data_IF_453990633539
#
_entry.id   IF_453990633539
#
_cell.length_a   1.000
_cell.length_b   1.000
_cell.length_c   1.000
_cell.angle_alpha   90.00
_cell.angle_beta   90.00
_cell.angle_gamma   90.00
#
_symmetry.space_group_name_H-M   'P 1'
#
loop_
_entity.id
_entity.type
_entity.pdbx_description
1 polymer ?
#
# COMPACT_ATOMS: atom_id res chain seq x y z
N UNK A 1 13.82 -2.80 57.02
CA UNK A 1 14.37 -1.71 55.84
C UNK A 1 13.76 -2.23 54.83
N UNK A 2 12.89 -1.72 53.81
CA UNK A 2 12.12 -2.07 52.72
C UNK A 2 12.73 -0.84 51.62
N UNK A 3 12.80 -0.67 50.51
CA UNK A 3 12.60 0.20 49.77
C UNK A 3 12.51 -0.77 48.39
N UNK A 4 10.97 -0.88 47.97
CA UNK A 4 10.24 -0.95 46.34
C UNK A 4 10.68 -0.08 45.83
N UNK A 5 10.92 0.15 44.30
CA UNK A 5 11.59 0.82 43.87
C UNK A 5 9.89 0.69 42.42
N UNK A 6 9.40 1.74 42.68
CA UNK A 6 8.33 2.19 41.34
C UNK A 6 8.75 2.51 40.74
N UNK A 7 8.39 1.68 39.64
CA UNK A 7 8.49 2.33 37.94
C UNK A 7 7.19 3.08 37.41
N UNK A 8 7.05 3.68 37.68
CA UNK A 8 5.79 4.85 36.42
C UNK A 8 6.15 6.06 36.26
N UNK A 9 7.00 5.06 34.48
CA UNK A 9 7.09 6.38 33.33
C UNK A 9 5.62 6.34 32.68
N UNK A 10 4.87 7.87 33.04
CA UNK A 10 3.55 7.86 32.18
C UNK A 10 4.83 8.36 31.42
N UNK A 11 3.96 7.98 29.88
CA UNK A 11 4.10 8.55 28.29
C UNK A 11 3.02 9.71 28.28
N UNK A 12 4.30 10.58 28.72
CA UNK A 12 2.88 12.37 28.61
C UNK A 12 3.25 12.38 26.61
N UNK A 13 1.72 12.33 26.61
CA UNK A 13 1.69 12.64 24.70
C UNK A 13 1.65 13.73 24.84
N UNK A 14 2.29 14.56 24.17
CA UNK A 14 2.40 16.25 24.00
C UNK A 14 1.36 16.47 23.24
N UNK A 15 0.41 16.75 23.60
CA UNK A 15 -0.62 17.75 22.88
C UNK A 15 -0.09 18.89 22.44
N UNK A 16 -0.17 19.36 20.99
CA UNK A 16 0.23 20.66 20.49
C UNK A 16 -0.55 21.36 21.11
N UNK A 17 -0.36 22.50 21.36
CA UNK A 17 -1.25 23.85 21.67
C UNK A 17 -1.88 24.33 20.09
N UNK A 18 -3.06 24.75 20.39
CA UNK A 18 -4.00 25.22 19.62
C UNK A 18 -2.92 25.92 18.06
N UNK A 19 -2.25 27.14 18.79
CA UNK A 19 -1.14 27.92 18.13
C UNK A 19 -0.25 27.39 17.46
N UNK A 20 -0.17 26.18 17.74
CA UNK A 20 1.16 25.54 16.65
C UNK A 20 0.85 24.15 15.32
N UNK A 21 -0.80 24.21 15.86
CA UNK A 21 -1.38 23.77 14.90
C UNK A 21 -1.93 24.12 13.67
N UNK A 22 -2.37 25.88 13.93
CA UNK A 22 -2.46 26.35 12.55
C UNK A 22 -1.81 26.47 12.59
N UNK A 23 -0.30 27.29 12.43
CA UNK A 23 1.06 27.30 12.00
C UNK A 23 1.51 26.56 11.20
N UNK A 24 1.60 25.11 11.59
CA UNK A 24 1.93 24.29 10.71
C UNK A 24 1.02 23.97 9.20
N UNK A 25 -0.23 24.25 9.77
CA UNK A 25 -1.45 24.28 8.61
C UNK A 25 -0.79 24.86 7.72
N UNK A 26 -0.36 26.38 8.27
CA UNK A 26 -0.16 27.50 7.05
C UNK A 26 1.19 26.91 6.17
N UNK A 27 1.90 27.01 6.70
CA UNK A 27 3.69 26.10 6.15
C UNK A 27 3.23 25.00 5.37
N UNK A 28 2.41 24.00 5.91
CA UNK A 28 2.26 22.76 5.06
C UNK A 28 1.86 23.35 3.74
N UNK A 29 0.33 24.16 3.45
CA UNK A 29 -0.24 25.29 2.29
C UNK A 29 1.11 25.58 1.32
N UNK A 30 1.73 26.71 2.08
CA UNK A 30 2.65 26.82 1.32
C UNK A 30 3.81 26.28 0.86
N UNK A 31 4.04 25.07 1.22
CA UNK A 31 5.01 24.20 0.99
C UNK A 31 4.41 23.34 -0.68
N UNK A 32 2.89 23.14 0.00
CA UNK A 32 2.00 22.63 -1.60
C UNK A 32 2.15 23.39 -2.41
N UNK A 33 1.68 24.31 -2.48
CA UNK A 33 1.58 26.04 -3.90
C UNK A 33 3.32 25.61 -4.51
N UNK A 34 4.34 25.34 -3.39
CA UNK A 34 5.94 24.67 -4.41
C UNK A 34 6.03 23.73 -4.93
N UNK A 35 5.20 22.91 -4.46
CA UNK A 35 5.23 21.03 -4.74
C UNK A 35 4.43 21.60 -5.94
N UNK A 36 3.78 21.91 -6.08
CA UNK A 36 2.55 22.18 -7.22
C UNK A 36 3.07 22.86 -8.31
N UNK A 37 3.97 24.03 -8.34
CA UNK A 37 5.02 24.45 -9.04
C UNK A 37 5.71 23.54 -9.57
N UNK A 38 6.39 23.05 -8.58
CA UNK A 38 7.38 22.11 -9.07
C UNK A 38 6.88 21.09 -10.20
N UNK A 39 5.81 20.39 -9.82
CA UNK A 39 5.16 19.48 -10.62
C UNK A 39 4.79 19.77 -12.30
N UNK A 40 4.24 21.05 -11.79
CA UNK A 40 3.93 21.73 -13.69
C UNK A 40 5.69 22.24 -14.27
N UNK A 41 6.40 22.44 -13.58
CA UNK A 41 7.84 22.45 -14.40
C UNK A 41 8.43 21.65 -14.37
N UNK A 42 8.19 20.17 -13.93
CA UNK A 42 8.25 18.76 -14.45
C UNK A 42 7.48 17.76 -15.61
N UNK A 43 6.63 18.88 -15.84
CA UNK A 43 5.50 18.39 -16.92
C UNK A 43 4.52 17.38 -16.27
N UNK A 44 4.45 17.62 -14.75
CA UNK A 44 3.45 16.43 -14.40
C UNK A 44 2.26 17.96 -13.86
N UNK A 45 0.76 17.15 -14.51
CA UNK A 45 -0.30 17.87 -15.13
C UNK A 45 -1.35 16.66 -14.15
N UNK A 46 -2.36 17.79 -13.65
CA UNK A 46 -3.27 16.93 -12.60
C UNK A 46 -4.02 17.39 -11.91
N UNK A 47 -5.54 17.26 -11.52
CA UNK A 47 -6.09 17.77 -10.51
C UNK A 47 -5.27 17.18 -9.01
N UNK A 48 -4.77 16.25 -8.91
CA UNK A 48 -4.30 15.75 -7.94
C UNK A 48 -2.67 15.42 -8.22
N UNK A 49 -1.67 16.02 -7.40
CA UNK A 49 -0.33 16.14 -7.65
C UNK A 49 0.15 14.50 -7.51
N UNK A 50 0.80 13.90 -8.19
CA UNK A 50 1.32 12.64 -7.26
C UNK A 50 2.67 12.99 -6.45
N UNK A 51 2.49 13.37 -5.04
CA UNK A 51 3.63 13.83 -4.68
C UNK A 51 5.22 12.67 -4.49
N UNK A 52 4.84 11.45 -4.99
CA UNK A 52 5.96 10.67 -5.04
C UNK A 52 6.56 10.74 -6.74
N UNK A 53 5.81 11.09 -7.54
CA UNK A 53 6.46 11.53 -8.54
C UNK A 53 7.15 12.48 -8.96
N UNK A 54 6.77 13.60 -7.80
CA UNK A 54 7.25 14.95 -8.22
C UNK A 54 8.79 15.14 -7.42
N UNK A 55 8.56 14.04 -6.00
CA UNK A 55 9.86 13.71 -5.31
C UNK A 55 10.95 13.15 -6.53
N UNK A 56 10.42 12.11 -7.06
CA UNK A 56 11.68 11.13 -8.38
C UNK A 56 12.11 12.10 -9.20
N UNK A 57 10.62 13.19 -9.60
CA UNK A 57 11.52 13.00 -10.85
C UNK A 57 12.65 14.52 -10.44
N UNK A 58 12.12 15.05 -9.48
CA UNK A 58 13.08 16.07 -8.36
C UNK A 58 14.42 15.64 -8.27
N UNK A 59 14.34 14.59 -7.72
CA UNK A 59 15.62 13.82 -7.31
C UNK A 59 16.48 13.29 -8.67
N UNK A 60 15.63 12.88 -9.29
CA UNK A 60 16.77 12.86 -10.57
C UNK A 60 17.05 14.00 -11.62
N UNK A 61 16.73 14.99 -11.62
CA UNK A 61 16.81 16.08 -12.21
C UNK A 61 18.23 16.84 -11.43
N UNK A 62 18.21 16.76 -9.80
CA UNK A 62 19.29 17.46 -8.85
C UNK A 62 20.24 16.84 -9.11
N UNK A 63 20.47 15.53 -9.60
CA UNK A 63 21.64 14.69 -10.17
C UNK A 63 22.81 15.24 -11.12
N UNK A 64 21.69 16.09 -12.19
CA UNK A 64 22.19 16.60 -13.44
C UNK A 64 22.08 18.29 -12.88
N UNK A 65 21.58 18.86 -12.21
CA UNK A 65 21.55 20.27 -12.05
C UNK A 65 20.94 20.64 -10.41
N UNK A 66 21.98 21.19 -9.76
CA UNK A 66 21.63 21.52 -8.71
C UNK A 66 20.90 22.71 -7.91
N UNK A 67 20.26 23.53 -9.13
CA UNK A 67 19.37 24.43 -8.56
C UNK A 67 17.69 23.57 -8.31
N UNK A 68 17.72 22.17 -8.65
CA UNK A 68 17.00 21.10 -7.89
C UNK A 68 17.23 21.24 -6.45
N UNK A 69 18.29 21.39 -5.87
CA UNK A 69 18.51 21.22 -4.20
C UNK A 69 17.60 21.88 -3.40
N UNK A 70 17.23 23.13 -3.58
CA UNK A 70 16.36 24.12 -2.79
C UNK A 70 14.89 23.51 -2.51
N UNK A 71 14.50 22.61 -3.84
CA UNK A 71 13.48 21.92 -3.80
C UNK A 71 12.71 20.92 -3.21
N UNK A 72 14.37 20.23 -3.23
CA UNK A 72 14.13 18.92 -2.58
C UNK A 72 13.91 18.93 -0.99
N UNK A 73 14.89 20.15 -0.53
CA UNK A 73 14.49 20.51 0.68
C UNK A 73 13.47 20.90 1.35
N UNK A 74 12.61 21.36 0.47
CA UNK A 74 10.82 21.85 0.77
C UNK A 74 10.03 20.46 0.48
N UNK A 75 10.49 19.60 -0.31
CA UNK A 75 9.70 18.76 -0.72
C UNK A 75 9.91 17.62 0.76
N UNK A 76 11.08 17.48 0.99
CA UNK A 76 11.38 16.45 2.28
C UNK A 76 10.73 17.19 3.72
N UNK A 77 10.87 18.55 3.87
CA UNK A 77 10.11 19.37 4.60
C UNK A 77 8.21 19.42 4.90
N UNK A 78 7.77 19.36 3.83
CA UNK A 78 6.58 18.88 3.49
C UNK A 78 6.05 17.69 3.79
N UNK A 79 7.16 16.78 3.49
CA UNK A 79 6.26 15.33 3.43
C UNK A 79 6.51 15.36 5.00
N UNK A 80 7.43 15.31 5.79
CA UNK A 80 8.01 15.54 7.22
C UNK A 80 6.55 16.50 8.12
N UNK A 81 6.37 17.79 7.39
CA UNK A 81 4.86 17.84 8.28
C UNK A 81 3.64 17.77 8.01
N UNK A 82 3.71 17.07 7.07
CA UNK A 82 1.99 15.83 6.42
C UNK A 82 2.28 14.94 7.27
N UNK A 83 3.50 14.08 8.01
CA UNK A 83 3.61 12.46 8.14
C UNK A 83 3.13 12.88 9.80
N UNK A 84 3.91 14.36 10.35
CA UNK A 84 3.66 14.70 11.79
C UNK A 84 1.90 15.27 12.22
N UNK A 85 1.35 15.67 11.54
CA UNK A 85 0.12 15.95 10.96
C UNK A 85 -0.63 14.81 11.28
N UNK A 86 -0.08 13.49 10.34
CA UNK A 86 -1.10 12.69 10.01
C UNK A 86 -1.00 11.85 12.06
N UNK A 87 0.64 11.74 12.94
CA UNK A 87 0.26 11.07 13.67
C UNK A 87 -0.40 11.91 14.75
N UNK A 88 -0.35 13.25 14.58
CA UNK A 88 -1.40 14.23 15.54
C UNK A 88 -2.80 13.53 15.34
N UNK A 89 -3.25 13.81 14.03
CA UNK A 89 -4.76 13.34 13.72
C UNK A 89 -4.94 11.83 14.45
N UNK A 90 -4.03 11.08 14.04
CA UNK A 90 -4.11 9.68 14.41
C UNK A 90 -4.25 9.63 16.16
N UNK A 91 -3.94 10.29 16.73
CA UNK A 91 -3.87 10.54 18.30
C UNK A 91 -4.99 10.49 18.97
N UNK A 92 -5.64 11.41 17.82
CA UNK A 92 -7.39 12.13 18.07
C UNK A 92 -8.24 10.98 17.26
N UNK A 93 -9.69 10.63 18.80
CA UNK A 93 -10.55 9.59 18.21
C UNK A 93 -11.62 10.72 17.65
N UNK A 94 -11.31 10.58 16.73
CA UNK A 94 -12.79 10.69 15.12
C UNK A 94 -13.05 9.58 14.16
N UNK A 95 -14.63 9.57 14.77
CA UNK A 95 -15.55 8.63 14.17
C UNK A 95 -15.52 9.11 12.14
N UNK A 96 -15.51 8.56 11.63
CA UNK A 96 -14.92 8.98 10.14
C UNK A 96 -16.81 8.57 10.02
N UNK A 97 -17.25 9.73 9.15
CA UNK A 97 -18.26 10.49 8.43
C UNK A 97 -18.67 8.91 7.55
N UNK A 98 -19.03 8.14 7.52
CA UNK A 98 -19.84 7.21 6.70
C UNK A 98 -20.46 7.82 5.93
N UNK A 99 -20.48 8.26 4.51
CA UNK A 99 -20.92 8.90 3.31
C UNK A 99 -21.66 7.39 3.18
N UNK A 100 -23.57 7.63 2.82
CA UNK A 100 -24.35 6.78 2.83
C UNK A 100 -23.74 6.37 0.63
N UNK A 101 -23.59 5.35 1.09
CA UNK A 101 -22.98 4.40 -0.52
C UNK A 101 -24.61 4.31 -1.46
N UNK A 102 -24.49 4.23 -2.91
CA UNK A 102 -25.90 4.06 -3.25
C UNK A 102 -26.45 2.62 -3.21
N UNK A 103 -27.82 2.97 -3.21
CA UNK A 103 -28.38 1.28 -3.02
C UNK A 103 -28.24 0.94 -4.56
N UNK A 104 -27.81 -0.57 -4.70
CA UNK A 104 -28.20 -1.18 -5.77
C UNK A 104 -27.49 -2.69 -5.72
N UNK A 105 -27.93 -3.65 -7.03
CA UNK A 105 -26.93 -4.36 -7.03
C UNK A 105 -25.94 -4.23 -7.82
N UNK A 106 -24.35 -5.06 -6.87
CA UNK A 106 -23.52 -5.02 -7.66
C UNK A 106 -23.12 -5.33 -8.87
N UNK A 107 -22.21 -4.86 -10.36
CA UNK A 107 -21.70 -5.27 -11.51
C UNK A 107 -21.27 -6.28 -11.23
N UNK A 108 -21.98 -7.47 -12.15
CA UNK A 108 -21.30 -8.92 -12.72
C UNK A 108 -20.16 -8.61 -13.68
N UNK A 109 -19.27 -9.16 -13.35
CA UNK A 109 -18.15 -9.84 -14.28
C UNK A 109 -17.88 -11.16 -14.70
N UNK A 110 -17.54 -11.59 -15.37
CA UNK A 110 -17.24 -13.09 -16.16
C UNK A 110 -15.83 -13.41 -15.10
N UNK A 111 -16.15 -13.88 -13.81
CA UNK A 111 -15.10 -14.33 -13.00
C UNK A 111 -14.39 -15.72 -13.24
N UNK A 112 -14.81 -15.93 -14.62
CA UNK A 112 -14.14 -17.88 -15.17
C UNK A 112 -12.97 -17.12 -15.96
N UNK A 113 -12.26 -15.96 -15.52
CA UNK A 113 -11.47 -15.31 -16.22
C UNK A 113 -10.47 -14.20 -14.97
N UNK A 114 -11.08 -14.70 -13.59
CA UNK A 114 -9.82 -14.14 -12.77
C UNK A 114 -9.16 -15.02 -11.77
N UNK A 115 -7.96 -14.37 -11.38
CA UNK A 115 -6.90 -15.08 -10.38
C UNK A 115 -6.44 -14.35 -9.64
N UNK A 116 -6.22 -14.63 -8.51
CA UNK A 116 -5.71 -13.91 -7.28
C UNK A 116 -4.73 -14.58 -6.26
N UNK A 117 -3.98 -13.81 -5.86
CA UNK A 117 -3.00 -13.76 -4.81
C UNK A 117 -3.47 -12.66 -3.74
N UNK A 118 -3.37 -13.95 -2.76
CA UNK A 118 -4.49 -13.08 -1.28
C UNK A 118 -2.91 -13.17 -0.29
N UNK A 119 -2.28 -11.86 -0.01
CA UNK A 119 -1.46 -11.93 1.06
C UNK A 119 -1.74 -11.22 3.02
N UNK A 120 -1.86 -11.92 3.74
CA UNK A 120 -1.96 -11.45 5.14
C UNK A 120 -1.31 -11.70 6.44
N UNK A 121 -0.25 -10.82 6.73
CA UNK A 121 0.35 -11.04 7.93
C UNK A 121 0.23 -10.52 9.04
N UNK A 122 0.03 -11.39 10.48
CA UNK A 122 -0.80 -10.89 11.40
C UNK A 122 0.73 -10.77 12.26
N UNK A 123 1.02 -12.17 12.21
CA UNK A 123 2.48 -12.25 13.06
C UNK A 123 3.76 -11.89 12.62
N UNK A 124 3.89 -10.46 13.64
CA UNK A 124 5.32 -10.00 13.45
C UNK A 124 5.55 -10.08 14.88
N UNK A 125 7.36 -10.06 14.53
CA UNK A 125 8.33 -10.20 16.00
C UNK A 125 8.11 -9.38 16.67
N UNK A 126 7.98 -7.61 15.88
CA UNK A 126 7.26 -6.47 16.93
C UNK A 126 6.05 -5.75 16.42
N UNK A 127 5.33 -5.28 16.86
CA UNK A 127 4.29 -4.56 16.84
C UNK A 127 3.02 -5.81 15.76
N UNK A 128 3.15 -6.54 16.67
CA UNK A 128 2.10 -7.56 16.29
C UNK A 128 0.77 -6.82 15.31
N UNK A 129 0.44 -7.81 14.63
CA UNK A 129 -1.48 -6.51 14.09
C UNK A 129 -2.57 -7.88 13.95
N UNK A 130 -3.67 -7.61 14.18
CA UNK A 130 -4.39 -8.80 14.44
C UNK A 130 -5.61 -8.85 12.85
N UNK A 131 -5.39 -7.98 12.52
CA UNK A 131 -7.07 -7.73 11.33
C UNK A 131 -6.59 -7.93 9.86
N UNK A 132 -5.19 -8.27 9.66
CA UNK A 132 -4.58 -8.37 8.17
C UNK A 132 -4.91 -9.93 7.80
N UNK A 133 -4.64 -10.97 8.39
CA UNK A 133 -5.22 -12.19 8.30
C UNK A 133 -6.68 -12.50 8.11
N UNK A 134 -7.26 -11.70 8.85
CA UNK A 134 -8.86 -11.33 8.93
C UNK A 134 -9.46 -10.76 7.35
N UNK A 135 -8.55 -9.57 6.70
CA UNK A 135 -9.21 -8.75 5.87
C UNK A 135 -8.57 -9.88 4.78
N UNK A 136 -7.53 -10.65 4.51
CA UNK A 136 -7.88 -11.72 3.18
C UNK A 136 -8.76 -12.56 3.71
N UNK A 137 -9.44 -13.34 4.73
CA UNK A 137 -10.66 -14.04 4.60
C UNK A 137 -11.92 -13.35 3.82
N UNK A 138 -12.03 -12.02 4.50
CA UNK A 138 -13.15 -11.45 3.95
C UNK A 138 -13.16 -11.01 2.29
N UNK A 139 -11.67 -10.13 1.86
CA UNK A 139 -11.39 -10.51 0.64
C UNK A 139 -11.90 -11.70 -0.69
N UNK A 140 -11.40 -12.55 -0.10
CA UNK A 140 -11.65 -14.02 -0.25
C UNK A 140 -12.87 -14.98 -0.57
N UNK A 141 -14.07 -14.57 0.20
CA UNK A 141 -15.17 -14.46 0.52
C UNK A 141 -15.64 -13.61 -0.29
N UNK A 142 -14.88 -12.45 -0.67
CA UNK A 142 -15.71 -11.43 -1.77
C UNK A 142 -15.42 -12.20 -3.01
N UNK A 143 -14.57 -12.31 -3.29
CA UNK A 143 -14.41 -13.40 -4.71
C UNK A 143 -14.64 -14.11 -4.84
N UNK A 144 -15.17 -15.05 -3.73
CA UNK A 144 -15.58 -16.67 -4.24
C UNK A 144 -17.03 -16.84 -4.13
N UNK A 145 -17.49 -15.51 -3.40
CA UNK A 145 -19.11 -15.85 -3.06
C UNK A 145 -19.98 -14.53 -3.95
N UNK A 146 -19.02 -13.06 -3.82
CA UNK A 146 -19.93 -11.99 -4.14
C UNK A 146 -19.49 -12.21 -6.15
N UNK A 147 -18.11 -12.05 -6.37
CA UNK A 147 -17.67 -12.68 -8.15
C UNK A 147 -17.88 -13.45 -8.60
N UNK A 148 -18.26 -14.89 -7.54
CA UNK A 148 -17.84 -16.39 -8.68
C UNK A 148 -16.38 -16.66 -8.80
N UNK A 149 -15.78 -16.27 -8.10
CA UNK A 149 -14.10 -16.66 -8.97
C UNK A 149 -13.96 -17.81 -8.50
N UNK A 150 -13.41 -18.94 -9.33
CA UNK A 150 -13.42 -20.47 -9.06
C UNK A 150 -12.01 -20.33 -7.71
N UNK A 151 -12.21 -21.29 -6.86
CA UNK A 151 -11.38 -21.17 -5.25
C UNK A 151 -10.23 -21.60 -5.85
N UNK A 152 -9.62 -22.58 -6.87
CA UNK A 152 -8.40 -23.18 -7.98
C UNK A 152 -7.85 -22.38 -8.36
N UNK A 153 -7.95 -21.02 -8.44
CA UNK A 153 -7.45 -19.82 -8.78
C UNK A 153 -7.23 -18.63 -7.67
N UNK A 154 -7.33 -18.95 -6.61
CA UNK A 154 -6.78 -18.23 -5.67
C UNK A 154 -6.26 -18.81 -4.67
N UNK A 155 -4.80 -18.15 -4.93
CA UNK A 155 -3.64 -18.52 -3.82
C UNK A 155 -3.64 -17.92 -2.33
N UNK A 156 -3.24 -18.36 -0.81
CA UNK A 156 -3.74 -17.44 -0.20
C UNK A 156 -2.13 -17.67 0.73
N UNK A 157 -1.05 -16.65 0.81
CA UNK A 157 -0.61 -16.66 2.22
C UNK A 157 -0.49 -15.93 3.42
N UNK A 158 -1.08 -16.40 4.30
CA UNK A 158 -0.92 -16.29 6.04
C UNK A 158 -0.19 -16.55 6.90
N UNK A 159 0.12 -15.48 7.37
CA UNK A 159 0.81 -15.53 8.64
C UNK A 159 0.57 -15.08 9.50
N UNK A 160 0.08 -15.92 10.10
CA UNK A 160 -0.80 -15.90 11.37
C UNK A 160 -0.15 -17.38 12.34
N UNK A 161 -0.61 -17.65 13.70
CA UNK A 161 -0.03 -19.07 14.20
C UNK A 161 -0.33 -19.74 14.05
N UNK A 162 -1.34 -20.11 12.93
CA UNK A 162 -1.94 -21.33 11.92
C UNK A 162 -0.79 -21.95 11.64
N UNK A 163 0.09 -20.90 10.46
CA UNK A 163 1.13 -21.02 10.09
C UNK A 163 2.31 -20.58 10.30
N UNK A 164 3.33 -20.82 10.97
CA UNK A 164 4.22 -20.61 11.34
C UNK A 164 5.94 -21.96 10.86
N UNK A 165 5.87 -22.45 10.12
CA UNK A 165 7.16 -22.97 9.62
C UNK A 165 6.99 -22.81 8.30
N UNK A 166 8.07 -21.97 7.99
CA UNK A 166 9.02 -22.35 6.44
C UNK A 166 8.55 -23.32 5.37
N UNK A 167 8.28 -24.59 6.17
CA UNK A 167 7.87 -25.47 5.09
C UNK A 167 6.56 -25.56 4.93
N UNK A 168 5.68 -24.65 5.62
CA UNK A 168 4.26 -24.20 5.03
C UNK A 168 4.06 -24.00 3.92
N UNK A 169 3.71 -24.20 2.69
CA UNK A 169 3.58 -23.35 1.66
C UNK A 169 2.19 -21.80 1.96
N UNK A 170 1.68 -21.80 2.76
CA UNK A 170 0.80 -20.87 2.89
C UNK A 170 1.56 -19.60 3.84
N UNK A 171 3.02 -20.46 4.40
CA UNK A 171 3.75 -19.53 5.17
C UNK A 171 4.31 -18.26 4.34
N UNK A 172 3.85 -16.93 4.60
CA UNK A 172 3.75 -15.94 3.81
C UNK A 172 5.76 -15.42 3.57
N UNK A 173 6.50 -16.27 3.85
CA UNK A 173 8.03 -15.87 3.72
C UNK A 173 8.42 -15.42 2.26
N UNK A 174 9.14 -14.34 2.26
CA UNK A 174 9.63 -13.73 1.12
C UNK A 174 9.79 -14.65 -0.16
N UNK A 175 10.35 -16.05 0.20
CA UNK A 175 10.58 -17.25 -1.05
C UNK A 175 8.84 -17.69 -1.31
N UNK A 176 8.13 -17.80 -0.95
CA UNK A 176 6.63 -18.00 -1.11
C UNK A 176 6.16 -17.20 -1.54
N UNK A 177 6.21 -15.55 -0.94
CA UNK A 177 5.71 -14.35 -1.60
C UNK A 177 5.81 -14.44 -3.31
N UNK A 178 7.85 -14.38 -3.59
CA UNK A 178 7.84 -14.43 -4.61
C UNK A 178 7.50 -15.28 -5.88
N UNK A 179 8.29 -17.00 -5.02
CA UNK A 179 7.13 -18.15 -6.02
C UNK A 179 6.01 -18.18 -6.14
N UNK A 180 4.78 -17.72 -5.64
CA UNK A 180 3.94 -17.66 -6.12
C UNK A 180 3.61 -16.16 -7.03
N UNK A 181 4.06 -15.22 -6.64
CA UNK A 181 3.98 -14.44 -8.05
C UNK A 181 4.67 -14.40 -9.19
N UNK A 182 5.68 -15.28 -9.31
CA UNK A 182 6.30 -15.52 -10.38
C UNK A 182 6.04 -16.68 -10.85
N UNK A 183 4.65 -17.85 -10.26
CA UNK A 183 4.34 -18.47 -10.38
C UNK A 183 3.11 -18.67 -11.41
N UNK A 184 2.76 -16.97 -11.20
CA UNK A 184 1.97 -16.65 -12.30
C UNK A 184 2.19 -16.68 -13.89
N UNK A 185 3.40 -16.07 -13.84
CA UNK A 185 4.07 -15.94 -15.13
C UNK A 185 4.28 -17.66 -15.69
N UNK A 186 4.29 -18.35 -15.02
CA UNK A 186 4.31 -19.68 -15.73
C UNK A 186 3.22 -20.78 -15.59
N UNK A 187 1.92 -20.16 -14.77
CA UNK A 187 0.20 -20.80 -15.10
C UNK A 187 0.01 -20.78 -16.34
N UNK A 188 -0.11 -21.71 -17.28
CA UNK A 188 -0.66 -21.78 -18.68
C UNK A 188 -1.95 -21.58 -18.99
N UNK A 189 -2.82 -21.71 -17.80
CA UNK A 189 -4.25 -21.35 -17.49
C UNK A 189 -4.51 -20.17 -17.55
N UNK A 190 -3.96 -19.08 -16.94
CA UNK A 190 -3.44 -17.67 -17.10
C UNK A 190 -3.16 -17.63 -18.72
N UNK A 191 -4.70 -17.04 -18.95
CA UNK A 191 -4.38 -16.43 -20.77
C UNK A 191 -4.48 -14.79 -20.87
N UNK A 192 -3.82 -14.55 -21.91
CA UNK A 192 -3.28 -12.90 -21.95
C UNK A 192 -4.62 -12.41 -21.52
N UNK A 193 -4.67 -11.44 -20.75
CA UNK A 193 -6.24 -9.88 -20.88
C UNK A 193 -6.62 -10.85 -19.74
N UNK A 194 -6.52 -12.24 -19.32
CA UNK A 194 -7.19 -12.40 -18.04
C UNK A 194 -6.89 -11.35 -16.68
N UNK A 195 -7.47 -11.08 -15.44
CA UNK A 195 -7.42 -10.35 -14.60
C UNK A 195 -7.00 -10.69 -13.52
N UNK A 196 -5.74 -10.56 -13.38
CA UNK A 196 -4.97 -10.61 -12.01
C UNK A 196 -5.00 -9.85 -10.73
N UNK A 197 -5.57 -10.43 -9.77
CA UNK A 197 -5.39 -9.67 -8.75
C UNK A 197 -4.40 -9.63 -7.45
N UNK A 198 -3.30 -9.03 -6.85
CA UNK A 198 -2.75 -9.01 -5.99
C UNK A 198 -3.56 -8.29 -4.98
N UNK A 199 -3.78 -9.04 -3.78
CA UNK A 199 -3.79 -8.26 -2.64
C UNK A 199 -3.14 -8.67 -1.37
N UNK A 200 -2.45 -7.40 -0.96
CA UNK A 200 -1.36 -7.20 0.21
C UNK A 200 -2.26 -6.77 1.74
N UNK A 201 -2.26 -7.55 2.64
CA UNK A 201 -2.56 -6.77 3.89
C UNK A 201 -1.63 -6.91 5.19
N UNK A 202 -0.54 -6.09 5.90
CA UNK A 202 0.07 -6.27 6.76
C UNK A 202 1.70 -4.89 6.85
N UNK A 203 2.55 -5.11 7.47
CA UNK A 203 2.98 -3.83 7.27
C UNK A 203 3.74 -3.34 6.32
N UNK A 204 4.07 -1.83 6.46
CA UNK A 204 4.82 -1.54 4.91
C UNK A 204 6.32 -1.37 5.50
N UNK A 205 6.89 -1.22 4.85
CA UNK A 205 8.65 -0.64 4.94
C UNK A 205 9.00 -0.04 4.50
N UNK A 206 9.79 1.04 4.93
CA UNK A 206 10.71 2.15 3.81
C UNK A 206 12.29 2.07 3.98
N UNK A 207 13.01 1.65 3.28
CA UNK A 207 14.26 2.17 3.62
C UNK A 207 14.56 3.87 3.52
N UNK A 208 15.36 4.84 4.11
CA UNK A 208 15.62 6.07 3.83
C UNK A 208 16.46 6.73 2.86
N UNK A 209 16.66 6.07 2.01
CA UNK A 209 17.66 6.27 1.12
C UNK A 209 17.18 6.79 -0.47
N UNK A 210 16.88 5.82 -1.14
CA UNK A 210 16.23 5.98 -2.41
C UNK A 210 14.44 5.87 -2.67
N UNK A 211 14.13 6.21 -2.21
CA UNK A 211 12.33 6.68 -2.00
C UNK A 211 11.58 5.50 -2.77
N UNK A 212 12.79 4.19 -2.73
CA UNK A 212 11.33 2.54 -2.44
C UNK A 212 12.26 1.59 -1.58
N UNK A 213 11.39 0.99 -1.50
CA UNK A 213 12.00 -0.18 -1.00
C UNK A 213 12.68 -1.30 -1.85
N UNK A 214 13.43 -2.07 -1.38
CA UNK A 214 14.31 -3.50 -2.13
C UNK A 214 12.81 -4.05 -2.28
N UNK A 215 12.13 -4.20 -1.62
CA UNK A 215 10.99 -5.22 -2.26
C UNK A 215 10.07 -4.29 -3.06
N UNK A 216 9.69 -3.17 -3.08
CA UNK A 216 8.95 -2.66 -3.94
C UNK A 216 9.64 -2.71 -5.26
N UNK A 217 11.24 -2.45 -5.45
CA UNK A 217 11.41 -2.51 -6.84
C UNK A 217 11.68 -4.14 -7.22
N UNK A 218 11.94 -4.95 -6.53
CA UNK A 218 11.58 -6.70 -6.81
C UNK A 218 10.22 -6.72 -6.94
N UNK A 219 9.35 -6.61 -6.30
CA UNK A 219 7.71 -6.79 -6.69
C UNK A 219 7.44 -6.14 -7.90
N UNK A 220 7.56 -4.77 -8.05
CA UNK A 220 7.84 -3.77 -10.07
C UNK A 220 8.10 -4.95 -10.43
N UNK A 221 9.76 -5.31 -10.25
CA UNK A 221 10.03 -6.02 -11.74
C UNK A 221 9.01 -7.32 -11.86
N UNK A 222 8.55 -8.19 -11.02
CA UNK A 222 7.66 -9.37 -11.16
C UNK A 222 6.73 -8.85 -11.64
N UNK A 223 5.89 -7.45 -11.21
CA UNK A 223 4.76 -6.87 -12.07
C UNK A 223 4.94 -7.00 -13.43
N UNK A 224 6.13 -5.77 -13.44
CA UNK A 224 6.45 -5.91 -15.40
C UNK A 224 6.16 -7.15 -16.07
N UNK A 225 6.55 -8.44 -15.81
CA UNK A 225 6.62 -9.19 -16.45
C UNK A 225 5.40 -10.54 -16.40
N UNK A 226 4.74 -10.46 -15.25
CA UNK A 226 3.82 -10.77 -15.34
C UNK A 226 2.69 -10.18 -16.30
N UNK A 227 2.63 -8.22 -16.63
CA UNK A 227 2.47 -7.95 -17.56
C UNK A 227 2.74 -8.50 -19.24
N UNK A 228 4.27 -8.52 -19.36
CA UNK A 228 4.55 -8.67 -20.39
C UNK A 228 4.26 -10.20 -20.84
N UNK A 229 3.52 -11.41 -20.17
CA UNK A 229 3.15 -12.85 -20.36
C UNK A 229 1.99 -12.62 -20.46
N UNK A 230 1.21 -11.45 -20.00
CA UNK A 230 0.09 -12.29 -19.33
C UNK A 230 -1.19 -10.88 -19.30
N UNK A 231 -0.51 -9.62 -20.17
CA UNK A 231 -1.10 -8.45 -20.30
C UNK A 231 -1.11 -7.42 -18.88
N UNK A 232 -1.92 -6.77 -19.22
CA UNK A 232 -1.46 -5.15 -18.33
C UNK A 232 -2.94 -5.28 -17.09
N UNK A 233 -3.47 -6.12 -17.36
CA UNK A 233 -4.95 -6.27 -16.29
C UNK A 233 -4.33 -6.92 -15.17
N UNK A 234 -3.65 -6.31 -15.07
CA UNK A 234 -2.84 -6.53 -13.05
C UNK A 234 -3.63 -5.32 -11.86
N UNK A 235 -4.37 -6.05 -10.72
CA UNK A 235 -4.75 -4.56 -9.82
C UNK A 235 -3.73 -5.10 -8.67
N UNK A 236 -3.11 -4.75 -8.38
CA UNK A 236 -2.02 -4.38 -7.07
C UNK A 236 -3.08 -3.42 -5.67
N UNK A 237 -3.34 -4.31 -4.79
CA UNK A 237 -4.33 -3.60 -3.63
C UNK A 237 -3.22 -3.60 -2.66
N UNK A 238 -3.16 -2.87 -1.75
CA UNK A 238 -1.87 -2.80 -0.66
C UNK A 238 -2.35 -2.13 0.27
N UNK A 239 -3.33 -2.50 1.61
CA UNK A 239 -4.04 -2.19 2.92
C UNK A 239 -2.29 -2.48 3.79
N UNK A 240 -1.50 -1.93 3.60
CA UNK A 240 -0.65 -1.19 4.54
C UNK A 240 -0.11 0.52 4.35
N UNK A 241 1.01 0.65 5.51
CA UNK A 241 1.48 1.96 5.24
C UNK A 241 2.40 2.53 4.33
N UNK A 242 2.81 3.16 3.22
CA UNK A 242 3.44 3.47 2.72
C UNK A 242 4.29 4.51 3.02
N UNK A 243 4.19 5.27 4.68
CA UNK A 243 5.02 6.10 5.51
C UNK A 243 6.11 5.58 5.78
N UNK A 244 7.67 5.72 4.98
CA UNK A 244 8.86 6.38 5.28
C UNK A 244 9.11 5.95 7.08
N UNK A 245 9.34 5.30 7.37
CA UNK A 245 10.36 5.02 8.83
C UNK A 245 11.21 5.83 9.07
N UNK A 246 10.99 7.17 8.46
CA UNK A 246 11.64 8.64 8.88
C UNK A 246 11.58 9.28 9.73
N UNK A 247 10.45 8.53 10.52
CA UNK A 247 9.91 8.89 12.05
C UNK A 247 10.83 8.45 13.53
N UNK A 248 11.14 9.20 14.03
CA UNK A 248 11.91 8.28 14.92
C UNK A 248 10.97 8.20 16.47
N UNK A 249 9.65 8.13 15.90
CA UNK A 249 8.73 8.09 16.88
C UNK A 249 8.34 6.49 16.66
N UNK A 250 7.79 6.06 17.64
CA UNK A 250 7.29 4.54 17.85
C UNK A 250 6.12 4.96 16.98
N UNK A 251 5.13 4.25 15.79
CA UNK A 251 3.73 4.01 15.10
C UNK A 251 2.49 4.25 16.18
N UNK A 252 1.65 4.72 16.12
CA UNK A 252 0.84 4.59 17.07
C UNK A 252 0.08 2.77 16.53
N UNK A 253 -0.54 2.19 18.18
CA UNK A 253 -0.82 0.59 18.01
C UNK A 253 -1.77 0.28 16.86
N UNK A 254 -1.94 -0.68 16.08
CA UNK A 254 -2.35 -0.87 14.92
C UNK A 254 -2.32 -0.49 14.05
N UNK A 255 -1.20 0.36 13.64
CA UNK A 255 -0.63 1.11 12.26
C UNK A 255 0.31 0.23 11.83
N UNK A 256 -0.04 -0.31 10.16
CA UNK A 256 0.47 -1.28 9.68
C UNK A 256 1.77 -0.84 8.94
N UNK A 257 2.82 -0.20 9.66
CA UNK A 257 4.13 -0.27 9.59
C UNK A 257 4.75 -0.71 10.34
N UNK A 258 6.06 -1.03 10.09
CA UNK A 258 7.22 -1.55 10.87
C UNK A 258 8.43 -0.80 10.65
N UNK A 259 9.11 -0.21 11.85
CA UNK A 259 10.55 0.17 11.52
C UNK A 259 11.35 -0.90 10.71
N UNK A 260 12.46 -0.16 9.94
CA UNK A 260 13.59 -0.54 8.99
C UNK A 260 14.41 -2.00 10.11
N UNK A 261 14.35 -3.10 9.58
CA UNK A 261 15.24 -4.39 10.11
C UNK A 261 16.70 -3.85 10.67
N UNK A 262 17.20 -4.14 11.63
CA UNK A 262 18.81 -3.70 11.67
C UNK A 262 19.74 -5.15 11.12
N UNK A 263 18.68 -6.42 10.53
CA UNK A 263 19.55 -7.25 10.57
C UNK A 263 20.05 -7.26 9.00
N UNK A 264 19.31 -6.71 7.99
CA UNK A 264 19.43 -6.88 6.53
C UNK A 264 19.75 -5.57 6.00
N UNK A 265 20.57 -5.58 4.97
CA UNK A 265 20.81 -3.67 4.52
C UNK A 265 20.19 -4.16 3.29
N UNK A 266 19.51 -2.33 2.63
CA UNK A 266 18.97 -2.29 0.97
C UNK A 266 19.44 -3.11 0.38
N UNK A 267 21.16 -2.89 0.35
CA UNK A 267 21.26 -3.59 -1.13
C UNK A 267 21.78 -5.00 -0.91
N UNK A 268 21.97 -5.32 0.61
CA UNK A 268 21.12 -7.16 0.24
C UNK A 268 20.18 -7.41 0.03
N UNK A 269 19.17 -7.18 0.03
CA UNK A 269 17.62 -7.38 -0.57
C UNK A 269 17.96 -7.20 -1.96
N UNK A 270 18.22 -5.83 -2.37
CA UNK A 270 18.48 -5.32 -3.66
C UNK A 270 19.01 -6.63 -4.43
N UNK A 271 20.47 -6.76 -3.83
CA UNK A 271 20.80 -8.00 -4.38
C UNK A 271 20.50 -9.48 -4.60
N UNK A 272 19.69 -9.52 -3.42
CA UNK A 272 18.73 -11.11 -3.77
C UNK A 272 17.49 -10.89 -4.52
N UNK A 273 17.00 -10.20 -4.80
CA UNK A 273 15.86 -9.72 -6.03
C UNK A 273 16.32 -9.35 -7.23
N UNK A 274 17.44 -9.40 -7.27
CA UNK A 274 17.74 -8.89 -8.87
C UNK A 274 18.84 -10.04 -9.13
N UNK A 275 19.18 -11.32 -8.34
CA UNK A 275 19.90 -12.47 -8.73
C UNK A 275 18.72 -13.18 -8.39
N UNK A 276 17.61 -13.42 -8.29
CA UNK A 276 16.55 -13.89 -8.19
C UNK A 276 15.75 -13.57 -9.85
N UNK A 277 15.34 -12.33 -10.07
CA UNK A 277 15.18 -11.64 -11.25
C UNK A 277 15.71 -12.38 -12.44
N UNK A 278 17.63 -12.25 -12.51
CA UNK A 278 18.24 -12.77 -13.34
C UNK A 278 17.79 -14.23 -13.92
N UNK A 279 17.24 -15.20 -13.34
CA UNK A 279 16.66 -16.63 -13.46
C UNK A 279 15.28 -16.41 -14.39
N UNK A 280 14.94 -15.14 -15.00
CA UNK A 280 14.53 -14.77 -15.58
C UNK A 280 14.73 -14.12 -17.12
N UNK A 281 15.95 -13.51 -16.91
CA UNK A 281 16.76 -12.85 -17.75
C UNK A 281 16.08 -12.91 -19.20
N UNK A 282 15.04 -14.03 -19.89
CA UNK A 282 15.00 -13.61 -21.09
C UNK A 282 13.94 -12.42 -21.43
N UNK A 283 13.04 -11.99 -20.44
CA UNK A 283 12.22 -11.10 -20.94
C UNK A 283 12.56 -9.60 -19.80
N UNK A 284 13.15 -10.14 -19.04
CA UNK A 284 14.16 -8.19 -18.48
C UNK A 284 14.87 -7.75 -18.55
N UNK A 285 14.97 -6.55 -19.50
CA UNK A 285 15.84 -5.55 -19.77
C UNK A 285 16.84 -4.79 -19.02
N UNK A 286 16.20 -5.13 -17.59
CA UNK A 286 16.93 -4.15 -16.38
C UNK A 286 17.59 -4.98 -15.42
N UNK A 287 18.21 -4.28 -14.40
CA UNK A 287 18.50 -4.57 -13.16
C UNK A 287 17.79 -3.95 -12.20
N UNK A 288 16.99 -4.28 -10.78
CA UNK A 288 16.97 -3.76 -9.72
C UNK A 288 17.60 -2.66 -9.09
N UNK A 289 18.70 -3.06 -9.24
CA UNK A 289 19.86 -2.82 -8.62
C UNK A 289 20.33 -1.26 -9.37
N UNK A 290 20.41 -1.11 -10.55
CA UNK A 290 20.36 0.17 -11.23
C UNK A 290 20.15 1.43 -10.75
N UNK A 291 20.70 2.75 -10.87
CA UNK A 291 20.85 3.28 -9.87
C UNK A 291 19.98 4.51 -10.56
N UNK A 292 19.54 4.45 -11.64
CA UNK A 292 18.49 4.86 -12.66
C UNK A 292 17.69 4.08 -12.83
N UNK A 293 16.82 2.66 -11.87
CA UNK A 293 15.77 2.38 -11.90
C UNK A 293 14.51 2.93 -11.69
N UNK A 294 13.63 2.83 -12.39
CA UNK A 294 12.13 3.10 -12.39
C UNK A 294 11.35 2.46 -12.38
N UNK A 295 10.40 2.64 -11.56
CA UNK A 295 9.27 2.21 -11.15
C UNK A 295 8.19 1.77 -12.70
N UNK A 296 7.87 0.91 -13.06
CA UNK A 296 7.08 0.33 -14.30
C UNK A 296 5.86 0.60 -14.06
N UNK A 297 4.77 1.73 -13.71
CA UNK A 297 3.67 2.29 -13.68
C UNK A 297 2.82 1.54 -15.00
N UNK A 298 2.92 1.19 -15.96
CA UNK A 298 2.36 0.69 -17.40
C UNK A 298 1.73 -0.76 -17.07
N UNK A 299 2.61 -1.50 -15.95
CA UNK A 299 2.43 -2.95 -15.84
C UNK A 299 1.34 -3.34 -15.09
N UNK A 300 0.54 -2.39 -13.83
CA UNK A 300 -0.35 -2.78 -13.21
C UNK A 300 -1.05 -1.59 -13.20
N UNK A 301 -2.53 -1.48 -12.47
CA UNK A 301 -2.68 -0.59 -11.10
C UNK A 301 -2.94 -0.59 -9.71
N UNK A 302 -2.07 -0.13 -9.06
CA UNK A 302 -2.03 0.30 -8.17
C UNK A 302 -2.97 1.18 -7.04
N UNK A 303 -3.77 0.09 -6.48
CA UNK A 303 -4.70 1.18 -5.46
C UNK A 303 -4.08 0.70 -3.54
N UNK A 304 -3.86 1.68 -3.62
CA UNK A 304 -3.43 1.91 -2.19
C UNK A 304 -4.27 2.57 -0.92
N UNK A 305 -4.04 1.93 0.34
CA UNK A 305 -4.68 2.28 1.74
C UNK A 305 -4.72 3.49 2.09
N UNK A 306 -3.47 4.29 2.17
CA UNK A 306 -3.56 5.89 2.07
C UNK A 306 -2.03 6.57 1.99
N UNK A 307 -2.10 7.71 1.70
CA UNK A 307 -0.75 8.48 0.82
C UNK A 307 0.80 7.83 1.91
N UNK A 308 1.52 8.64 1.22
CA UNK A 308 3.04 7.72 1.89
C UNK A 308 3.20 9.12 2.83
N UNK A 309 2.32 9.64 3.29
CA UNK A 309 2.92 10.51 4.96
C UNK A 309 1.74 10.41 5.25
N UNK A 310 0.84 8.95 5.43
CA UNK A 310 -0.39 8.49 6.31
C UNK A 310 0.04 7.09 6.88
N UNK A 311 -1.03 6.85 7.65
CA UNK A 311 -0.80 5.56 8.34
C UNK A 311 -2.50 4.70 7.97
N UNK A 312 -1.94 3.61 7.61
CA UNK A 312 -2.85 2.66 7.39
C UNK A 312 -2.99 1.34 8.57
N UNK A 313 -4.59 1.83 9.29
CA UNK A 313 -4.56 1.31 10.51
C UNK A 313 -5.23 -0.09 10.37
N UNK A 314 -5.61 -0.97 11.25
CA UNK A 314 -6.84 -1.45 11.91
C UNK A 314 -7.76 -0.89 12.78
N UNK A 315 -8.89 -1.38 12.66
CA UNK A 315 -9.77 -0.83 14.04
C UNK A 315 -10.82 -2.43 14.43
N UNK A 316 -10.73 -1.89 15.54
CA UNK A 316 -11.68 -3.01 16.07
C UNK A 316 -13.21 -2.84 16.31
N UNK A 317 -13.91 -3.80 15.56
CA UNK A 317 -15.19 -4.13 15.41
C UNK A 317 -15.76 -4.52 16.24
N UNK A 318 -16.78 -4.68 16.80
CA UNK A 318 -18.10 -5.56 17.85
C UNK A 318 -18.73 -5.74 16.74
N UNK A 319 -19.02 -7.13 16.76
CA UNK A 319 -20.00 -8.04 16.37
C UNK A 319 -20.97 -8.06 16.85
N UNK A 320 -22.13 -8.73 16.35
CA UNK A 320 -23.78 -8.64 17.43
C UNK A 320 -23.82 -10.02 18.51
N UNK A 321 -22.61 -10.68 18.07
CA UNK A 321 -22.15 -11.48 19.42
C UNK A 321 -21.62 -11.58 20.46
N UNK A 322 -21.02 -10.25 20.41
CA UNK A 322 -20.03 -9.47 21.61
C UNK A 322 -18.47 -9.95 21.05
N UNK A 323 -18.26 -10.73 19.91
CA UNK A 323 -17.00 -10.71 20.14
C UNK A 323 -16.49 -9.37 19.44
N UNK A 324 -15.15 -8.99 19.52
CA UNK A 324 -14.01 -8.08 18.76
C UNK A 324 -13.27 -8.61 18.13
N UNK A 325 -13.23 -7.96 16.58
CA UNK A 325 -12.35 -8.04 15.82
C UNK A 325 -11.81 -7.21 15.23
N UNK A 326 -10.51 -7.11 14.54
CA UNK A 326 -9.67 -6.39 14.07
C UNK A 326 -9.85 -6.53 12.33
N UNK A 327 -10.24 -5.44 11.42
CA UNK A 327 -9.93 -5.23 10.03
C UNK A 327 -9.50 -3.87 9.87
N UNK A 328 -9.21 -4.18 9.07
CA UNK A 328 -8.21 -2.65 8.00
C UNK A 328 -9.38 -2.12 7.60
N UNK A 329 -8.70 -0.75 7.95
CA UNK A 329 -9.64 0.72 7.70
C UNK A 329 -10.07 0.57 5.89
N UNK A 330 -9.18 0.15 5.62
CA UNK A 330 -9.02 0.59 3.57
C UNK A 330 -9.74 -1.27 3.15
N UNK A 331 -9.63 -1.84 3.76
CA UNK A 331 -10.07 -3.22 3.33
C UNK A 331 -11.75 -2.69 3.38
N UNK A 332 -11.95 -2.86 4.90
CA UNK A 332 -13.28 -2.37 5.17
C UNK A 332 -14.02 -1.33 4.27
N UNK A 333 -13.80 -0.38 3.89
CA UNK A 333 -14.41 0.84 3.14
C UNK A 333 -14.24 -0.11 1.73
N UNK A 334 -13.20 -0.89 0.92
CA UNK A 334 -13.24 -1.19 0.21
C UNK A 334 -14.46 -2.30 -0.92
N UNK A 335 -14.46 -2.93 0.67
CA UNK A 335 -15.70 -4.33 0.42
C UNK A 335 -17.14 -3.55 0.28
N UNK A 336 -16.72 -2.38 1.16
CA UNK A 336 -18.65 -1.58 1.33
C UNK A 336 -18.44 -1.28 0.13
N UNK A 337 -17.67 -0.33 -0.60
CA UNK A 337 -18.01 0.07 -1.70
C UNK A 337 -17.73 -0.86 -2.98
N UNK A 338 -17.09 -1.97 -3.20
CA UNK A 338 -16.93 -3.24 -4.39
C UNK A 338 -18.85 -3.56 -3.91
N UNK A 339 -19.56 -4.19 -3.06
CA UNK A 339 -20.57 -4.75 -2.83
C UNK A 339 -21.66 -3.25 -2.94
N UNK A 340 -21.49 -2.25 -2.81
CA UNK A 340 -22.64 -1.45 -3.35
C UNK A 340 -22.54 -1.16 -4.65
N UNK A 341 -24.14 -0.62 -4.98
CA UNK A 341 -24.58 0.26 -6.20
C UNK A 341 -23.46 1.05 -6.65
N UNK A 342 -22.28 1.36 -6.35
CA UNK A 342 -21.68 2.69 -6.82
C UNK A 342 -20.63 1.88 -7.87
N UNK A 343 -20.05 0.65 -7.76
CA UNK A 343 -19.35 -0.17 -8.69
C UNK A 343 -20.55 -0.52 -9.83
N UNK A 344 -20.27 0.26 -10.76
CA UNK A 344 -20.88 0.18 -12.39
C UNK A 344 -20.24 -0.32 -13.41
N UNK A 345 -20.34 -1.01 -14.53
CA UNK A 345 -20.08 -1.00 -16.04
C UNK A 345 -19.11 0.37 -16.16
N UNK A 346 -19.34 1.25 -15.90
CA UNK A 346 -18.26 2.30 -16.49
C UNK A 346 -17.31 3.08 -15.45
N UNK A 347 -17.52 2.34 -13.74
CA UNK A 347 -16.69 2.69 -13.31
C UNK A 347 -15.31 2.81 -13.69
N UNK A 348 -14.22 3.49 -12.95
CA UNK A 348 -12.55 3.62 -13.22
C UNK A 348 -12.22 3.44 -12.15
N UNK A 349 -10.85 2.60 -11.63
CA UNK A 349 -10.13 2.60 -10.65
C UNK A 349 -9.72 4.40 -10.24
N UNK A 350 -9.99 4.94 -11.19
CA UNK A 350 -10.11 6.79 -10.34
C UNK A 350 -11.48 7.27 -9.61
N UNK A 351 -12.31 6.59 -10.11
CA UNK A 351 -13.91 6.78 -9.74
C UNK A 351 -13.69 5.72 -8.36
N UNK A 352 -13.45 4.83 -8.05
CA UNK A 352 -13.29 4.19 -7.20
C UNK A 352 -13.11 4.89 -5.69
N UNK A 353 -11.83 5.17 -5.84
CA UNK A 353 -11.33 6.24 -4.92
C UNK A 353 -12.05 7.39 -4.20
N UNK A 354 -13.14 7.98 -5.48
CA UNK A 354 -14.24 8.57 -4.65
C UNK A 354 -15.14 8.22 -3.39
N UNK A 355 -15.77 7.00 -4.17
CA UNK A 355 -16.44 5.91 -3.68
C UNK A 355 -16.08 5.37 -2.11
N UNK A 356 -14.69 5.25 -1.91
CA UNK A 356 -14.13 4.80 -0.79
C UNK A 356 -14.20 5.84 0.57
N UNK A 357 -13.86 7.19 0.31
CA UNK A 357 -14.53 8.31 0.58
C UNK A 357 -12.96 8.42 1.48
N UNK A 358 -13.01 9.65 2.11
CA UNK A 358 -11.45 10.15 3.04
C UNK A 358 -11.64 10.34 4.32
N UNK A 359 -11.30 9.63 4.90
CA UNK A 359 -11.05 9.51 6.69
C UNK A 359 -9.43 10.42 6.95
N UNK A 360 -10.29 10.89 8.35
CA UNK A 360 -8.79 12.18 8.84
C UNK A 360 -7.29 11.47 8.95
N UNK A 361 -7.27 10.10 9.01
CA UNK A 361 -6.53 8.83 9.30
C UNK A 361 -5.92 8.85 7.57
N UNK A 362 -6.44 7.92 6.66
CA UNK A 362 -5.91 7.33 5.63
C UNK A 362 -7.12 8.22 4.06
N UNK A 363 -6.27 8.39 3.33
CA UNK A 363 -6.84 8.64 1.82
C UNK A 363 -6.24 8.00 1.13
N UNK A 364 -6.85 7.04 0.32
CA UNK A 364 -6.83 5.80 -0.35
C UNK A 364 -6.49 6.44 -1.67
N UNK A 365 -5.23 5.50 -2.58
CA UNK A 365 -4.38 6.68 -3.67
C UNK A 365 -5.04 5.59 -4.75
N UNK A 366 -4.65 5.73 -6.26
CA UNK A 366 -4.27 4.91 -7.43
C UNK A 366 -3.81 5.57 -8.06
N UNK A 367 -2.64 4.63 -8.49
CA UNK A 367 -1.33 4.70 -9.51
C UNK A 367 -1.36 4.15 -10.75
N UNK A 368 -1.04 4.49 -11.68
CA UNK A 368 -0.30 3.23 -12.76
C UNK A 368 -1.35 4.25 -14.26
N UNK A 369 -0.74 3.74 -15.13
CA UNK A 369 -0.94 4.24 -16.20
C UNK A 369 -2.47 4.04 -16.91
N UNK A 370 -2.84 2.97 -16.31
CA UNK A 370 -4.32 2.09 -16.78
C UNK A 370 -5.19 2.43 -15.51
N UNK A 371 -5.01 3.76 -14.39
CA UNK A 371 -5.75 4.38 -13.36
C UNK A 371 -6.87 4.78 -13.74
N UNK A 372 -7.45 5.02 -14.94
CA UNK A 372 -8.92 5.44 -15.75
C UNK A 372 -9.50 4.02 -16.53
N UNK A 373 -8.98 3.29 -16.54
CA UNK A 373 -9.64 1.62 -16.89
C UNK A 373 -10.77 1.33 -16.49
N UNK A 374 -11.64 0.91 -16.52
CA UNK A 374 -12.68 0.10 -16.29
C UNK A 374 -11.89 -0.78 -15.26
N UNK A 375 -13.00 -0.99 -13.63
CA UNK A 375 -12.33 -1.87 -12.73
C UNK A 375 -12.77 -3.20 -13.24
N UNK A 376 -11.86 -4.09 -13.47
CA UNK A 376 -12.02 -5.45 -13.99
C UNK A 376 -12.83 -5.75 -15.18
N UNK A 377 -12.98 -4.59 -15.98
CA UNK A 377 -13.75 -5.05 -17.36
C UNK A 377 -13.01 -5.51 -18.02
N UNK A 378 -13.93 -6.51 -19.14
CA UNK A 378 -13.00 -7.53 -20.15
C UNK A 378 -13.62 -7.18 -21.54
N UNK A 379 -12.84 -6.40 -22.45
CA UNK A 379 -13.44 -6.13 -23.74
C UNK A 379 -13.80 -7.95 -24.55
#
# INVERSE_FOLDING_TARGET
MGLTCDSKAVCQATTLEPSTFDQTSEEIRYLEEIELELAQKLGISGKDVDSVEVVFKAKHKALSNEDYLPALRNLNELHRLRLNRSLVLNSARHEAEERPLPLGLPYTVDASRFWAVLIGIDEYPYQVLHGCVSDVRVMEKYLTEDLCVPRDRIQLLLGSKEHTSADDPMYPSRAHIIGTLTGLIAEDRIKHGDNIIIYYAGHGTSYNDEGHSAFDREINGILTEICRTKGYRITLILDCCHSGGASREVPPPGSRTAPTTRCTTLQDMLLAGDNYLKGYNHYFPGSILARDWRTDMDSHVLVAACKEYQLAKEMKVKREDGTVEHVGIFTDSLLRVLRSGYWRKETTYADLIFGLGQSSHQTPVVAGKHRDARIWYQD
#
